data_IF_928085829628
#
_entry.id   IF_928085829628
#
_cell.length_a   1.000
_cell.length_b   1.000
_cell.length_c   1.000
_cell.angle_alpha   90.00
_cell.angle_beta   90.00
_cell.angle_gamma   90.00
#
_symmetry.space_group_name_H-M   'P 1'
#
loop_
_entity.id
_entity.type
_entity.pdbx_description
1 polymer ?
#
# COMPACT_ATOMS: atom_id res chain seq x y z
N UNK A 1 7.29 42.98 -12.87
CA UNK A 1 7.55 42.02 -11.62
C UNK A 1 9.19 41.98 -11.50
N UNK A 2 9.89 42.62 -9.97
CA UNK A 2 11.36 42.18 -9.98
C UNK A 2 12.15 40.99 -9.57
N UNK A 3 12.32 40.54 -10.07
CA UNK A 3 12.93 39.29 -9.82
C UNK A 3 14.43 39.78 -8.85
N UNK A 4 14.60 39.69 -7.71
CA UNK A 4 15.62 39.56 -6.78
C UNK A 4 16.72 38.70 -6.31
N UNK A 5 17.46 38.98 -7.49
CA UNK A 5 18.70 37.90 -7.45
C UNK A 5 19.44 37.73 -6.44
N UNK A 6 19.22 37.17 -5.80
CA UNK A 6 20.12 36.73 -4.02
C UNK A 6 21.51 36.00 -5.09
N UNK A 7 22.29 36.84 -4.64
CA UNK A 7 23.94 35.74 -4.69
C UNK A 7 24.25 35.27 -3.45
N UNK A 8 24.26 33.78 -2.93
CA UNK A 8 24.36 33.08 -2.38
C UNK A 8 26.17 32.96 -2.00
N UNK A 9 26.74 32.62 -1.29
CA UNK A 9 27.85 31.86 -1.58
C UNK A 9 28.10 30.38 -1.02
N UNK A 10 28.73 29.48 -1.36
CA UNK A 10 28.62 27.72 -1.10
C UNK A 10 29.07 27.70 0.30
N UNK A 11 28.79 28.30 1.35
CA UNK A 11 29.11 28.20 2.85
C UNK A 11 27.79 28.57 3.47
N UNK A 12 27.53 29.51 2.83
CA UNK A 12 25.59 30.34 2.84
C UNK A 12 24.63 29.18 2.63
N UNK A 13 24.92 28.45 1.42
CA UNK A 13 24.17 27.66 1.11
C UNK A 13 24.17 26.04 1.75
N UNK A 14 25.19 25.77 1.70
CA UNK A 14 25.27 25.04 2.68
C UNK A 14 24.40 24.70 4.69
N UNK A 15 24.92 25.94 4.80
CA UNK A 15 24.67 26.47 5.99
C UNK A 15 22.83 25.84 6.00
N UNK A 16 22.14 27.00 5.47
CA UNK A 16 21.16 26.95 4.94
C UNK A 16 20.32 25.22 4.45
N UNK A 17 20.95 24.56 3.80
CA UNK A 17 20.57 23.50 3.55
C UNK A 17 20.60 22.48 4.89
N UNK A 18 21.56 22.45 5.69
CA UNK A 18 21.80 21.98 6.59
C UNK A 18 20.71 22.23 7.62
N UNK A 19 20.48 23.45 7.78
CA UNK A 19 19.24 23.77 8.77
C UNK A 19 17.81 23.37 8.33
N UNK A 20 17.39 23.10 6.82
CA UNK A 20 16.11 22.68 6.37
C UNK A 20 16.07 21.67 6.64
N UNK A 21 17.38 20.51 6.30
CA UNK A 21 17.24 19.29 6.51
C UNK A 21 16.60 18.98 8.21
N UNK A 22 17.55 20.09 9.01
CA UNK A 22 17.61 19.53 10.30
C UNK A 22 16.01 19.98 10.74
N UNK A 23 15.17 20.75 10.32
CA UNK A 23 14.08 21.72 10.84
C UNK A 23 13.04 20.20 9.99
N UNK A 24 12.89 20.06 9.00
CA UNK A 24 12.65 18.48 8.48
C UNK A 24 12.09 17.67 8.72
N UNK A 25 13.12 17.36 9.82
CA UNK A 25 13.39 15.71 9.87
C UNK A 25 12.92 15.89 11.53
N UNK A 26 13.40 17.58 11.97
CA UNK A 26 12.35 17.43 13.87
C UNK A 26 10.73 17.62 13.17
N UNK A 27 10.02 18.04 12.22
CA UNK A 27 9.50 18.01 11.82
C UNK A 27 8.48 16.61 11.33
N UNK A 28 9.23 15.79 10.35
CA UNK A 28 8.47 14.32 10.36
C UNK A 28 8.69 13.29 11.70
N UNK A 29 9.64 13.62 12.83
CA UNK A 29 9.77 13.04 13.85
C UNK A 29 8.55 13.46 14.86
N UNK A 30 8.32 14.59 14.67
CA UNK A 30 6.60 15.20 15.58
C UNK A 30 5.81 14.66 14.98
N UNK A 31 5.31 14.60 13.46
CA UNK A 31 4.02 14.10 13.08
C UNK A 31 4.63 12.55 12.33
N UNK A 32 4.68 11.77 13.07
CA UNK A 32 5.58 10.09 12.47
C UNK A 32 4.43 9.91 11.23
N UNK A 33 4.77 10.16 10.07
CA UNK A 33 3.49 9.82 9.20
C UNK A 33 3.53 8.20 9.49
N UNK A 34 2.48 7.69 9.84
CA UNK A 34 1.67 6.73 9.98
C UNK A 34 1.49 6.22 8.83
N UNK A 35 1.96 4.84 8.34
CA UNK A 35 2.41 4.53 7.29
C UNK A 35 0.96 3.70 7.58
N UNK A 36 0.54 3.79 6.20
CA UNK A 36 -1.28 3.52 6.15
C UNK A 36 -0.96 1.76 6.48
N UNK A 37 0.40 1.29 6.15
CA UNK A 37 0.34 -0.53 6.84
C UNK A 37 1.09 -0.24 8.27
N UNK A 38 1.24 0.99 9.18
CA UNK A 38 1.23 0.77 10.55
C UNK A 38 0.06 1.18 11.42
N UNK A 39 -1.29 1.25 10.18
CA UNK A 39 -2.87 1.79 10.97
C UNK A 39 -3.42 0.87 11.00
N UNK A 40 -3.23 -0.08 11.89
CA UNK A 40 -4.22 -1.46 12.34
C UNK A 40 -5.73 -1.16 12.22
N UNK A 41 -6.00 0.09 12.87
CA UNK A 41 -7.39 1.03 12.50
C UNK A 41 -8.09 0.43 11.57
N UNK A 42 -7.42 -0.27 10.06
CA UNK A 42 -8.23 -0.20 9.11
C UNK A 42 -8.21 -1.63 8.85
N UNK A 43 -7.53 -2.61 9.51
CA UNK A 43 -7.64 -4.18 9.82
C UNK A 43 -9.33 -4.44 10.41
N UNK A 44 -9.60 -5.05 9.66
CA UNK A 44 -11.00 -5.61 10.27
C UNK A 44 -11.00 -6.06 11.81
N UNK A 45 -12.36 -5.98 12.51
CA UNK A 45 -12.00 -6.89 13.60
C UNK A 45 -11.15 -8.07 13.49
N UNK A 46 -10.48 -8.74 14.24
CA UNK A 46 -9.64 -9.94 14.81
C UNK A 46 -10.42 -10.91 14.73
N UNK A 47 -10.72 -11.48 13.45
CA UNK A 47 -11.65 -13.16 13.49
C UNK A 47 -10.61 -14.35 13.58
N UNK A 48 -10.04 -14.50 14.30
CA UNK A 48 -9.22 -15.57 13.86
C UNK A 48 -10.11 -17.26 13.40
N UNK A 49 -11.34 -17.18 13.73
CA UNK A 49 -11.86 -18.16 13.08
C UNK A 49 -12.45 -18.04 11.85
N UNK A 50 -12.49 -16.91 10.82
CA UNK A 50 -12.34 -16.19 9.87
C UNK A 50 -10.87 -16.23 9.36
N UNK A 51 -10.05 -16.34 9.83
CA UNK A 51 -8.82 -16.07 9.14
C UNK A 51 -8.40 -17.67 9.00
N UNK A 52 -8.74 -18.61 10.18
CA UNK A 52 -8.39 -20.00 9.73
C UNK A 52 -9.60 -20.64 8.32
N UNK A 53 -10.65 -20.13 8.20
CA UNK A 53 -10.76 -20.34 7.52
C UNK A 53 -10.67 -20.17 6.06
N UNK A 54 -10.35 -19.08 5.73
CA UNK A 54 -9.93 -18.39 4.63
C UNK A 54 -8.36 -18.83 4.47
N UNK A 55 -7.47 -19.05 5.50
CA UNK A 55 -6.29 -19.77 4.97
C UNK A 55 -6.58 -21.15 5.19
N UNK A 56 -7.61 -22.30 5.27
CA UNK A 56 -7.94 -23.66 4.61
C UNK A 56 -8.44 -23.50 3.12
N UNK A 57 -9.21 -22.60 2.64
CA UNK A 57 -9.44 -22.55 1.28
C UNK A 57 -8.29 -22.27 0.46
N UNK A 58 -7.78 -20.96 0.72
CA UNK A 58 -6.07 -20.71 0.02
C UNK A 58 -5.40 -22.44 -0.11
N UNK A 59 -5.37 -22.68 1.08
CA UNK A 59 -4.25 -24.37 0.98
C UNK A 59 -4.82 -24.95 -0.04
N UNK A 60 -6.57 -25.06 0.31
CA UNK A 60 -7.09 -25.96 -0.77
C UNK A 60 -7.32 -25.20 -2.41
N UNK A 61 -6.81 -24.44 -2.81
CA UNK A 61 -6.66 -23.45 -4.08
C UNK A 61 -5.16 -24.26 -4.67
N UNK A 62 -4.25 -23.80 -3.57
CA UNK A 62 -2.82 -24.28 -3.96
C UNK A 62 -2.71 -25.65 -4.14
N UNK A 63 -3.39 -26.86 -3.17
CA UNK A 63 -3.32 -27.92 -3.74
C UNK A 63 -4.01 -28.34 -4.71
N UNK A 64 -5.19 -27.72 -5.16
CA UNK A 64 -6.16 -27.93 -6.86
C UNK A 64 -4.77 -27.46 -8.09
N UNK A 65 -4.19 -26.43 -7.75
CA UNK A 65 -2.92 -26.49 -8.76
C UNK A 65 -1.54 -26.47 -8.61
N UNK A 66 -1.40 -27.67 -7.07
CA UNK A 66 -0.31 -28.01 -6.99
C UNK A 66 0.25 -29.08 -8.12
N UNK A 67 -1.08 -30.37 -8.78
CA UNK A 67 -1.01 -30.90 -9.75
C UNK A 67 -1.55 -30.68 -11.12
N UNK A 68 -1.52 -29.47 -11.16
CA UNK A 68 -2.06 -28.90 -12.74
C UNK A 68 -1.27 -27.69 -12.97
N UNK A 69 -0.18 -27.13 -13.33
CA UNK A 69 0.70 -26.15 -13.43
C UNK A 69 0.11 -25.08 -14.40
N UNK A 70 -0.58 -25.68 -15.55
CA UNK A 70 -1.06 -25.23 -16.57
C UNK A 70 -2.31 -24.60 -16.74
N UNK A 71 -3.05 -25.28 -14.96
CA UNK A 71 -4.09 -24.33 -14.75
C UNK A 71 -4.15 -23.08 -14.27
N UNK A 72 -3.14 -22.49 -13.65
CA UNK A 72 -2.85 -21.05 -13.45
C UNK A 72 -3.17 -20.24 -14.79
N UNK A 73 -4.12 -19.55 -14.97
CA UNK A 73 -4.82 -18.66 -15.58
C UNK A 73 -4.11 -17.49 -15.52
N UNK A 74 -3.92 -16.65 -17.05
CA UNK A 74 -3.29 -15.34 -17.32
C UNK A 74 -3.95 -14.35 -16.14
N UNK A 75 -3.23 -13.50 -15.64
CA UNK A 75 -4.04 -12.30 -14.36
C UNK A 75 -4.73 -11.42 -15.05
N UNK A 76 -5.01 -11.19 -16.17
CA UNK A 76 -5.95 -10.55 -16.78
C UNK A 76 -7.32 -11.23 -17.34
N UNK A 77 -7.07 -12.85 -17.49
CA UNK A 77 -8.51 -13.72 -17.28
C UNK A 77 -8.77 -13.74 -16.09
N UNK A 78 -7.98 -13.72 -14.65
CA UNK A 78 -8.22 -13.99 -13.44
C UNK A 78 -9.20 -12.99 -12.62
N UNK A 79 -8.73 -11.42 -13.48
CA UNK A 79 -9.51 -10.50 -13.31
C UNK A 79 -10.52 -10.17 -13.74
N UNK A 80 -10.72 -10.68 -15.13
CA UNK A 80 -12.25 -10.99 -15.61
C UNK A 80 -13.06 -11.68 -14.91
N UNK A 81 -12.91 -12.87 -14.40
CA UNK A 81 -13.45 -13.98 -13.68
C UNK A 81 -13.89 -13.22 -12.29
N UNK A 82 -13.40 -12.79 -11.85
CA UNK A 82 -13.18 -11.87 -10.25
C UNK A 82 -14.51 -10.79 -10.40
N UNK A 83 -14.33 -9.62 -11.40
CA UNK A 83 -15.40 -8.72 -12.05
C UNK A 83 -16.37 -9.72 -12.11
N UNK A 84 -17.03 -10.12 -12.82
CA UNK A 84 -18.11 -11.34 -13.37
C UNK A 84 -18.71 -11.76 -11.49
N UNK A 85 -17.99 -12.42 -10.91
CA UNK A 85 -18.60 -12.95 -9.63
C UNK A 85 -18.92 -11.70 -8.51
N UNK A 86 -18.33 -10.75 -8.79
CA UNK A 86 -18.68 -9.85 -8.25
C UNK A 86 -19.69 -8.77 -8.45
N UNK A 87 -20.56 -8.84 -10.33
CA UNK A 87 -21.16 -8.39 -10.67
C UNK A 87 -22.61 -9.33 -10.77
N UNK A 88 -22.44 -10.53 -10.41
CA UNK A 88 -23.41 -11.90 -9.76
C UNK A 88 -23.58 -11.65 -8.77
N UNK A 89 -23.26 -11.16 -7.72
CA UNK A 89 -23.19 -10.87 -6.57
C UNK A 89 -24.23 -9.61 -5.60
N UNK A 90 -24.18 -8.85 -6.87
CA UNK A 90 -24.82 -7.36 -6.47
C UNK A 90 -26.17 -7.92 -6.42
N UNK A 91 -27.07 -7.64 -5.22
CA UNK A 91 -28.54 -7.47 -5.49
C UNK A 91 -29.04 -6.51 -6.55
N UNK A 92 -29.90 -6.97 -6.54
CA UNK A 92 -30.69 -5.69 -8.06
C UNK A 92 -31.65 -4.99 -6.96
N UNK A 93 -31.20 -3.35 -7.58
CA UNK A 93 -31.34 -2.46 -6.92
C UNK A 93 -32.93 -2.56 -6.26
#
# INVERSE_FOLDING_TARGET
>A
MNQSVVSVNSEELETLIRRVIREEFVRLLQNPIRSLLEDWKQEGPNEPEGDELLLRDALDVLRKHKDNPDAWTDWEAFEEELDQEEAMNELPD
#
